data_IF_404982571136
#
_entry.id   IF_404982571136
#
_cell.length_a   1.000
_cell.length_b   1.000
_cell.length_c   1.000
_cell.angle_alpha   90.00
_cell.angle_beta   90.00
_cell.angle_gamma   90.00
#
_symmetry.space_group_name_H-M   'P 1'
#
loop_
_entity.id
_entity.type
_entity.pdbx_description
1 polymer ?
#
# COMPACT_ATOMS: atom_id res chain seq x y z
N UNK A 1 17.62 8.79 1.26
CA UNK A 1 16.62 9.56 -0.40
C UNK A 1 17.37 9.74 -0.89
N UNK A 2 16.60 8.95 -2.33
CA UNK A 2 16.99 9.38 -3.60
C UNK A 2 16.04 9.63 -4.64
N UNK A 3 15.94 9.64 -6.21
CA UNK A 3 15.08 10.53 -6.96
C UNK A 3 14.45 9.27 -7.78
N UNK A 4 13.23 9.67 -7.89
CA UNK A 4 12.50 8.81 -8.77
C UNK A 4 12.92 8.97 -10.29
N UNK A 5 13.07 7.21 -11.01
CA UNK A 5 13.25 7.65 -12.28
C UNK A 5 12.89 8.44 -12.90
N UNK A 6 11.30 8.44 -12.80
CA UNK A 6 10.63 9.35 -13.85
C UNK A 6 11.18 10.68 -14.20
N UNK A 7 10.49 10.93 -15.28
CA UNK A 7 10.78 12.96 -15.88
C UNK A 7 10.45 13.94 -14.59
N UNK A 8 9.93 13.67 -13.99
CA UNK A 8 9.29 14.30 -12.45
C UNK A 8 10.41 14.58 -11.77
N UNK A 9 11.66 13.12 -11.63
CA UNK A 9 12.78 13.40 -10.68
C UNK A 9 12.95 13.89 -9.42
N UNK A 10 11.33 13.59 -8.66
CA UNK A 10 11.13 13.98 -7.14
C UNK A 10 11.68 13.23 -6.60
N UNK A 11 12.39 13.67 -5.36
CA UNK A 11 13.12 13.19 -4.25
C UNK A 11 12.06 12.25 -3.52
N UNK A 12 11.97 11.09 -2.94
CA UNK A 12 11.67 10.22 -2.33
C UNK A 12 12.38 9.17 -1.77
N UNK A 13 11.90 8.36 -0.25
CA UNK A 13 12.50 7.71 0.28
C UNK A 13 11.29 6.16 0.17
N UNK A 14 10.98 5.94 -0.90
CA UNK A 14 10.10 5.17 -1.11
C UNK A 14 10.81 4.56 -2.59
N UNK A 15 11.15 2.87 -2.25
CA UNK A 15 11.67 1.91 -3.02
C UNK A 15 10.69 0.75 -3.46
N UNK A 16 10.49 0.43 -5.01
CA UNK A 16 9.65 -0.75 -5.02
C UNK A 16 11.02 -1.61 -5.37
N UNK A 17 10.34 -2.84 -4.70
CA UNK A 17 11.18 -3.89 -4.57
C UNK A 17 11.39 -4.42 -5.67
N UNK A 18 10.24 -4.88 -6.57
CA UNK A 18 9.93 -5.27 -7.62
C UNK A 18 10.97 -5.17 -8.94
N UNK A 19 10.49 -3.39 -9.24
CA UNK A 19 11.72 -2.74 -10.09
C UNK A 19 12.91 -2.49 -9.80
N UNK A 20 13.19 -2.43 -8.02
CA UNK A 20 14.67 -2.14 -7.85
C UNK A 20 14.86 -0.42 -8.12
N UNK A 21 13.51 0.32 -8.13
CA UNK A 21 14.15 1.97 -8.51
C UNK A 21 13.29 2.69 -7.29
N UNK A 22 13.93 4.13 -6.75
CA UNK A 22 12.97 4.91 -6.01
C UNK A 22 12.08 5.12 -6.86
N UNK A 23 10.81 4.99 -6.35
CA UNK A 23 9.50 5.48 -7.07
C UNK A 23 9.10 6.94 -6.24
N UNK A 24 8.06 8.17 -6.94
CA UNK A 24 7.69 8.84 -6.49
C UNK A 24 6.10 8.65 -6.11
N UNK A 25 5.44 9.17 -5.62
CA UNK A 25 3.68 9.29 -5.53
C UNK A 25 2.86 8.97 -6.65
N UNK A 26 3.19 9.82 -7.96
CA UNK A 26 2.59 9.73 -8.70
C UNK A 26 2.60 8.16 -9.72
N UNK A 27 4.60 7.84 -9.31
CA UNK A 27 4.84 6.58 -10.47
C UNK A 27 4.35 5.72 -9.11
N UNK A 28 3.71 5.89 -8.31
CA UNK A 28 2.82 4.48 -7.40
C UNK A 28 1.22 4.55 -7.87
N UNK A 29 1.03 5.67 -8.73
CA UNK A 29 -0.54 5.21 -9.11
C UNK A 29 -0.51 5.01 -10.56
N UNK A 30 0.38 5.36 -11.15
CA UNK A 30 0.14 4.93 -12.68
C UNK A 30 1.08 4.22 -13.21
N UNK A 31 2.33 3.61 -12.91
CA UNK A 31 2.97 2.80 -13.29
C UNK A 31 3.67 1.20 -12.00
N UNK A 32 3.64 1.85 -10.64
CA UNK A 32 3.71 0.66 -9.84
C UNK A 32 2.27 0.34 -9.13
N UNK A 33 1.27 0.44 -9.33
CA UNK A 33 0.23 0.25 -8.77
C UNK A 33 -0.26 -1.05 -7.54
N UNK A 34 0.33 -2.18 -8.38
CA UNK A 34 0.50 -3.43 -7.77
C UNK A 34 1.81 -3.58 -7.24
N UNK A 35 2.85 -2.84 -7.34
CA UNK A 35 3.94 -3.11 -7.02
C UNK A 35 4.35 -3.12 -5.61
N UNK A 36 5.24 -3.77 -4.63
CA UNK A 36 5.64 -3.76 -3.28
C UNK A 36 6.33 -2.82 -3.39
N UNK A 37 6.40 -1.92 -2.54
CA UNK A 37 6.68 -0.45 -2.47
C UNK A 37 6.98 -0.17 -0.41
N UNK A 38 7.93 0.49 -0.45
CA UNK A 38 8.68 0.27 0.78
C UNK A 38 10.14 1.19 1.22
N UNK A 39 9.99 1.72 2.65
CA UNK A 39 11.48 2.91 2.73
C UNK A 39 13.09 1.59 1.73
N UNK A 40 13.65 2.77 1.07
CA UNK A 40 14.72 2.17 0.72
C UNK A 40 16.06 1.76 1.44
N UNK A 41 15.54 2.16 3.07
CA UNK A 41 16.28 1.49 4.47
C UNK A 41 15.82 0.13 4.44
N UNK A 42 14.82 0.06 4.38
CA UNK A 42 13.79 -1.76 4.67
C UNK A 42 14.57 -2.70 3.54
N UNK A 43 14.58 -2.04 2.58
CA UNK A 43 15.18 -2.99 1.12
C UNK A 43 16.61 -3.07 1.23
N UNK A 44 17.40 -2.14 1.52
CA UNK A 44 19.03 -2.61 2.44
C UNK A 44 18.81 -3.44 3.07
N UNK A 45 18.10 -3.24 4.35
CA UNK A 45 18.24 -4.28 5.50
C UNK A 45 17.61 -5.67 5.06
N UNK A 46 16.26 -5.93 4.47
CA UNK A 46 15.70 -7.11 3.73
C UNK A 46 14.82 -6.85 2.74
N UNK A 47 15.95 -7.73 1.15
CA UNK A 47 15.16 -7.28 -0.09
C UNK A 47 13.97 -8.38 -0.46
N UNK A 48 13.91 -9.33 0.70
CA UNK A 48 12.59 -9.75 0.44
C UNK A 48 11.76 -9.39 0.47
N UNK A 49 10.33 -9.80 -0.73
CA UNK A 49 9.20 -9.46 -0.39
C UNK A 49 7.76 -10.25 -1.03
N UNK A 50 6.79 -10.12 -0.97
CA UNK A 50 5.71 -11.44 -1.29
C UNK A 50 4.73 -10.58 -1.69
N UNK A 51 4.34 -10.37 -3.31
CA UNK A 51 3.82 -10.08 -3.95
C UNK A 51 2.41 -10.39 -3.63
N UNK A 52 1.84 -10.76 -2.10
CA UNK A 52 0.48 -11.39 -2.31
C UNK A 52 -0.34 -10.91 -1.35
N UNK A 53 -1.56 -10.30 -1.24
CA UNK A 53 -2.91 -10.31 -0.33
C UNK A 53 -2.33 -10.44 0.99
N UNK A 54 -2.34 -9.96 2.20
CA UNK A 54 -2.29 -9.69 3.38
C UNK A 54 -3.70 -10.52 3.99
N UNK A 55 -4.65 -10.54 3.66
CA UNK A 55 -5.51 -11.23 3.79
C UNK A 55 -5.94 -12.63 4.13
N UNK A 56 -6.00 -13.04 2.09
CA UNK A 56 -6.47 -13.81 1.45
C UNK A 56 -4.79 -15.05 1.00
N UNK A 57 -3.79 -13.99 0.61
CA UNK A 57 -2.47 -14.55 0.45
C UNK A 57 -2.25 -15.11 -0.82
N UNK A 58 -3.32 -14.73 -1.78
CA UNK A 58 -3.40 -15.07 -3.05
C UNK A 58 -2.32 -13.74 -3.66
N UNK A 59 -2.32 -14.07 -4.62
CA UNK A 59 -1.42 -13.05 -5.74
C UNK A 59 -2.15 -11.91 -6.15
N UNK A 60 -1.24 -10.93 -6.00
CA UNK A 60 -1.82 -9.15 -6.22
C UNK A 60 -2.42 -9.22 -7.38
N UNK A 61 -1.10 -9.64 -8.61
CA UNK A 61 -1.01 -9.46 -9.90
C UNK A 61 -2.02 -10.56 -10.72
N UNK A 62 -3.19 -11.04 -9.99
CA UNK A 62 -4.28 -11.47 -10.47
C UNK A 62 -5.33 -10.55 -10.74
N UNK A 63 -5.82 -10.99 -12.24
CA UNK A 63 -6.55 -9.72 -13.24
C UNK A 63 -7.70 -9.80 -12.97
N UNK A 64 -8.14 -10.84 -11.96
CA UNK A 64 -9.70 -11.05 -12.04
C UNK A 64 -10.15 -10.25 -10.60
N UNK A 65 -9.03 -9.92 -9.83
CA UNK A 65 -9.05 -9.14 -8.51
C UNK A 65 -8.42 -7.47 -8.70
N UNK A 66 -9.74 -6.72 -8.48
CA UNK A 66 -9.41 -5.80 -8.02
C UNK A 66 -8.36 -5.03 -7.13
N UNK A 67 -6.93 -4.24 -6.68
CA UNK A 67 -5.98 -4.39 -5.32
C UNK A 67 -6.13 -2.97 -5.38
N UNK A 68 -6.02 -2.39 -4.28
CA UNK A 68 -5.85 -1.14 -3.56
C UNK A 68 -4.77 -0.88 -2.44
N UNK A 69 -4.33 0.16 -2.71
CA UNK A 69 -3.22 0.74 -2.26
C UNK A 69 -3.37 1.39 -0.78
N UNK A 70 -3.12 1.09 0.22
CA UNK A 70 -3.68 2.12 1.49
C UNK A 70 -2.61 3.11 1.36
N UNK A 71 -2.74 4.14 2.56
CA UNK A 71 -2.01 5.01 2.91
C UNK A 71 -0.56 4.65 3.58
N UNK A 72 -0.70 3.53 4.08
CA UNK A 72 0.37 2.92 5.13
C UNK A 72 1.45 1.89 4.09
N UNK A 73 1.23 2.36 2.40
CA UNK A 73 1.33 1.39 1.08
C UNK A 73 1.22 -0.49 0.96
N UNK A 74 0.60 -1.02 2.00
CA UNK A 74 0.36 -2.28 1.84
C UNK A 74 -0.85 -2.07 0.63
N UNK A 75 -1.12 -3.79 0.19
CA UNK A 75 -1.42 -3.90 -0.89
C UNK A 75 -2.56 -4.89 -0.86
N UNK A 76 -4.05 -4.65 -0.99
CA UNK A 76 -5.04 -5.92 -0.47
C UNK A 76 -6.20 -5.82 -1.56
N UNK A 77 -6.58 -6.78 -1.98
CA UNK A 77 -7.36 -7.11 -2.86
C UNK A 77 -8.98 -6.08 -1.99
N UNK A 78 -9.31 -5.56 -3.38
CA UNK A 78 -10.95 -4.84 -2.72
C UNK A 78 -11.77 -5.33 -1.79
N UNK A 79 -12.10 -6.67 -2.59
CA UNK A 79 -12.76 -7.57 -1.86
C UNK A 79 -12.36 -8.01 -0.40
N UNK A 80 -11.03 -8.37 -0.08
CA UNK A 80 -10.72 -8.86 1.14
C UNK A 80 -10.61 -7.74 2.10
N UNK A 81 -10.70 -6.99 1.48
CA UNK A 81 -10.35 -5.31 2.99
C UNK A 81 -12.23 -4.78 3.01
N UNK A 82 -13.03 -4.76 2.00
CA UNK A 82 -14.44 -4.69 2.09
C UNK A 82 -14.79 -6.26 2.83
N UNK A 83 -15.01 -7.29 2.48
CA UNK A 83 -15.07 -8.16 4.05
C UNK A 83 -14.94 -7.80 5.34
N UNK A 84 -13.69 -7.58 5.48
CA UNK A 84 -13.13 -7.16 6.56
C UNK A 84 -14.01 -5.76 7.18
N UNK A 85 -14.51 -5.08 6.69
CA UNK A 85 -14.83 -3.68 7.08
C UNK A 85 -15.70 -4.25 7.31
N UNK A 86 -17.05 -5.09 6.88
CA UNK A 86 -18.19 -5.35 6.72
C UNK A 86 -18.47 -6.10 8.07
N UNK A 87 -17.14 -7.10 8.65
CA UNK A 87 -17.27 -7.78 10.11
C UNK A 87 -16.89 -6.97 11.10
N UNK A 88 -16.95 -5.46 10.97
CA UNK A 88 -16.70 -4.24 11.71
C UNK A 88 -18.03 -3.83 12.37
N UNK A 89 -18.37 -3.69 13.36
CA UNK A 89 -19.53 -2.79 13.68
C UNK A 89 -20.18 -1.68 13.12
N UNK A 90 -21.44 -1.66 12.59
CA UNK A 90 -21.72 -0.63 12.13
C UNK A 90 -21.80 0.73 12.42
N UNK A 91 -21.40 0.97 13.67
CA UNK A 91 -21.21 2.36 14.32
C UNK A 91 -19.53 2.74 14.11
N UNK A 92 -18.44 1.71 13.73
CA UNK A 92 -17.28 1.89 13.73
C UNK A 92 -17.08 2.90 13.15
N UNK A 93 -16.24 4.34 14.24
CA UNK A 93 -15.63 5.55 13.40
C UNK A 93 -14.55 5.23 12.49
N UNK A 94 -14.30 6.16 11.77
CA UNK A 94 -13.00 6.27 10.73
C UNK A 94 -11.66 5.83 11.34
N UNK A 95 -11.82 6.40 12.81
CA UNK A 95 -10.43 5.87 13.26
C UNK A 95 -10.14 4.37 13.57
N UNK A 96 -10.82 3.22 13.98
CA UNK A 96 -11.45 1.99 13.88
C UNK A 96 -11.05 1.31 12.69
N UNK A 97 -11.20 1.73 11.01
CA UNK A 97 -10.67 1.24 10.13
C UNK A 97 -8.91 1.61 10.02
N UNK A 98 -8.16 0.07 10.46
CA UNK A 98 -7.00 0.05 10.44
C UNK A 98 -6.74 -0.68 9.51
N UNK A 99 -5.41 -0.73 8.83
CA UNK A 99 -4.58 -1.44 8.15
C UNK A 99 -4.09 -3.23 8.76
N UNK A 100 -4.50 -4.13 8.48
CA UNK A 100 -3.99 -5.56 8.83
C UNK A 100 -2.73 -5.78 9.49
N UNK A 101 -1.64 -5.17 8.32
CA UNK A 101 -0.82 -5.64 8.79
C UNK A 101 0.19 -4.18 9.19
N UNK A 102 -0.04 -3.44 9.58
CA UNK A 102 0.44 -2.55 10.75
C UNK A 102 0.08 -1.73 11.71
N UNK A 103 -1.68 -1.59 11.78
CA UNK A 103 -2.59 -1.01 12.70
C UNK A 103 -2.34 0.64 12.76
N UNK A 104 -2.06 0.84 11.33
CA UNK A 104 -2.07 2.26 10.96
C UNK A 104 -3.66 2.98 10.10
N UNK A 105 -4.33 3.69 10.64
CA UNK A 105 -5.17 4.49 10.43
C UNK A 105 -5.42 3.99 8.67
N UNK A 106 -6.37 3.67 8.18
CA UNK A 106 -6.91 3.65 6.81
C UNK A 106 -6.85 4.97 6.34
N UNK A 107 -7.79 6.32 7.07
CA UNK A 107 -8.12 7.15 6.79
C UNK A 107 -7.32 8.33 6.83
N UNK A 108 -7.10 9.03 6.27
CA UNK A 108 -6.01 10.16 6.77
C UNK A 108 -6.91 10.89 7.46
N UNK A 109 -5.83 11.69 8.64
CA UNK A 109 -6.11 12.58 9.68
C UNK A 109 -7.11 13.77 9.54
N UNK A 110 -7.10 14.05 8.49
CA UNK A 110 -8.09 15.37 7.92
C UNK A 110 -9.38 14.94 8.05
N UNK A 111 -9.75 13.49 7.24
CA UNK A 111 -11.08 12.65 7.31
C UNK A 111 -11.62 12.06 8.64
N UNK A 112 -10.86 12.52 9.87
CA UNK A 112 -11.75 12.35 10.59
C UNK A 112 -11.75 13.15 11.71
N UNK A 113 -11.75 14.84 11.73
CA UNK A 113 -12.42 15.64 11.78
C UNK A 113 -13.35 16.11 11.05
N UNK A 114 -14.81 15.71 11.71
CA UNK A 114 -15.90 16.29 11.80
C UNK A 114 -17.23 15.52 12.17
#
# INVERSE_FOLDING_TARGET
MGLCKCPKKKVTNQFCFEHKVNVCEYCMTSSHQKCIVAPYLQWLEDSNYQPVCGLCRQELDDKSQQTIRLICYHIYHVSCLNRLANELPPNTAPAGYTCPSCHKPIFPAQAVAN
#
